data_IF_982702304326
#
_entry.id   IF_982702304326
#
_cell.length_a   1.000
_cell.length_b   1.000
_cell.length_c   1.000
_cell.angle_alpha   90.00
_cell.angle_beta   90.00
_cell.angle_gamma   90.00
#
_symmetry.space_group_name_H-M   'P 1'
#
loop_
_entity.id
_entity.type
_entity.pdbx_description
1 polymer ?
#
# COMPACT_ATOMS: atom_id res chain seq x y z
N UNK A 1 -15.91 53.02 49.13
CA UNK A 1 -16.93 52.68 49.32
C UNK A 1 -16.92 51.06 48.14
N UNK A 2 -15.29 50.09 48.64
CA UNK A 2 -14.72 49.19 47.72
C UNK A 2 -14.49 48.13 48.76
N UNK A 3 -15.21 47.81 49.83
CA UNK A 3 -15.04 46.58 50.61
C UNK A 3 -16.31 45.94 50.96
N UNK A 4 -16.42 44.64 49.81
CA UNK A 4 -16.81 43.40 50.30
C UNK A 4 -16.13 42.00 49.28
N UNK A 5 -15.01 42.87 48.41
CA UNK A 5 -14.21 41.32 47.85
C UNK A 5 -13.85 40.63 49.01
N UNK A 6 -13.96 40.67 50.17
CA UNK A 6 -13.47 40.18 51.34
C UNK A 6 -14.42 38.86 51.99
N UNK A 7 -15.05 37.85 50.98
CA UNK A 7 -15.67 36.99 51.51
C UNK A 7 -15.49 35.65 50.37
N UNK A 8 -15.40 35.92 49.05
CA UNK A 8 -15.20 34.45 47.80
C UNK A 8 -14.11 33.89 48.49
N UNK A 9 -12.84 34.40 48.95
CA UNK A 9 -11.61 33.69 49.04
C UNK A 9 -11.27 32.54 50.44
N UNK A 10 -12.41 32.56 50.99
CA UNK A 10 -12.58 31.57 52.17
C UNK A 10 -13.62 30.52 52.30
N UNK A 11 -13.95 30.09 51.14
CA UNK A 11 -15.09 29.17 50.88
C UNK A 11 -14.42 27.60 50.55
N UNK A 12 -13.72 27.66 49.43
CA UNK A 12 -12.75 26.62 48.59
C UNK A 12 -11.95 25.52 49.71
N UNK A 13 -12.01 25.83 50.49
CA UNK A 13 -11.06 25.15 51.33
C UNK A 13 -11.37 23.79 53.09
N UNK A 14 -12.10 22.75 52.68
CA UNK A 14 -12.11 22.06 53.95
C UNK A 14 -14.18 21.68 53.17
N UNK A 15 -13.62 20.43 53.05
CA UNK A 15 -15.28 19.41 53.28
C UNK A 15 -15.92 19.02 51.92
N UNK A 16 -15.60 18.10 51.40
CA UNK A 16 -16.45 16.54 51.48
C UNK A 16 -15.73 15.45 49.69
N UNK A 17 -14.84 14.63 49.91
CA UNK A 17 -14.99 13.24 50.95
C UNK A 17 -16.79 12.47 51.37
N UNK A 18 -16.54 11.70 50.62
CA UNK A 18 -17.05 10.35 50.83
C UNK A 18 -17.46 9.28 49.15
N UNK A 19 -17.07 8.71 48.59
CA UNK A 19 -16.85 7.20 49.38
C UNK A 19 -18.10 6.89 48.25
N UNK A 20 -18.53 5.95 47.33
CA UNK A 20 -18.17 4.35 47.16
C UNK A 20 -18.64 3.61 46.17
N UNK A 21 -17.74 2.91 45.16
CA UNK A 21 -17.60 1.48 45.50
C UNK A 21 -16.50 0.86 44.50
N UNK A 22 -15.63 -0.09 45.06
CA UNK A 22 -15.02 -0.85 44.24
C UNK A 22 -15.98 -2.00 44.00
N UNK A 23 -15.37 -3.04 42.73
CA UNK A 23 -15.20 -4.33 43.04
C UNK A 23 -13.84 -4.58 42.21
N UNK A 24 -12.44 -5.10 42.67
CA UNK A 24 -12.21 -6.21 43.29
C UNK A 24 -11.34 -6.96 42.11
N UNK A 25 -10.29 -7.05 41.75
CA UNK A 25 -9.20 -8.32 41.79
C UNK A 25 -9.10 -8.53 40.73
N UNK A 26 -8.07 -8.48 40.05
CA UNK A 26 -6.88 -9.36 39.20
C UNK A 26 -6.00 -9.04 39.34
N UNK A 27 -4.82 -9.30 40.06
CA UNK A 27 -3.17 -9.34 40.20
C UNK A 27 -2.65 -10.09 38.83
N UNK A 28 -1.80 -9.53 37.92
CA UNK A 28 -1.24 -9.94 37.44
C UNK A 28 0.01 -8.80 37.51
N UNK A 29 1.20 -9.12 38.26
CA UNK A 29 2.45 -8.42 38.73
C UNK A 29 3.10 -8.28 36.98
N UNK A 30 3.43 -6.57 36.72
CA UNK A 30 3.89 -6.46 35.63
C UNK A 30 4.16 -4.95 35.97
N UNK A 31 5.31 -4.35 36.12
CA UNK A 31 6.29 -3.00 36.52
C UNK A 31 6.14 -1.94 35.89
N UNK A 32 5.81 -1.08 36.74
CA UNK A 32 5.70 0.03 36.15
C UNK A 32 6.42 1.39 36.18
N UNK A 33 7.00 1.34 34.86
CA UNK A 33 7.88 2.74 34.84
C UNK A 33 7.37 3.93 35.33
N UNK A 34 7.77 4.55 36.36
CA UNK A 34 7.33 5.72 36.47
C UNK A 34 7.38 6.99 35.84
N UNK A 35 6.85 7.86 35.33
CA UNK A 35 7.12 9.20 35.16
C UNK A 35 8.09 9.95 35.60
N UNK A 36 8.98 10.59 34.97
CA UNK A 36 9.17 12.03 34.83
C UNK A 36 9.69 12.96 34.01
N UNK A 37 9.43 13.96 34.49
CA UNK A 37 9.64 15.35 33.48
C UNK A 37 10.60 15.23 32.71
N UNK A 38 10.91 15.54 31.16
CA UNK A 38 12.00 16.17 30.83
C UNK A 38 12.19 16.14 29.12
N UNK A 39 11.27 15.63 28.61
CA UNK A 39 11.21 15.77 26.83
C UNK A 39 9.63 16.60 26.93
N UNK A 40 10.46 17.52 25.53
CA UNK A 40 9.34 18.54 24.98
C UNK A 40 8.88 17.58 23.80
N UNK A 41 7.85 17.21 23.27
CA UNK A 41 8.11 16.69 22.58
C UNK A 41 7.32 18.31 21.63
N UNK A 42 8.51 18.69 20.22
CA UNK A 42 8.07 19.17 19.38
C UNK A 42 7.78 18.76 18.46
N UNK A 43 6.17 18.35 17.97
CA UNK A 43 5.54 17.28 17.07
C UNK A 43 4.76 18.89 16.40
N UNK A 44 4.86 19.37 14.85
CA UNK A 44 4.55 19.75 14.00
C UNK A 44 3.00 18.38 14.06
N UNK A 45 1.57 19.28 14.78
CA UNK A 45 0.75 17.58 14.17
C UNK A 45 0.42 18.32 12.26
N UNK A 46 0.55 17.09 11.62
CA UNK A 46 -0.18 16.72 10.74
C UNK A 46 -1.63 16.42 11.45
N UNK A 47 -2.79 16.85 11.34
CA UNK A 47 -3.71 16.63 11.50
C UNK A 47 -4.36 16.62 10.27
N UNK A 48 -3.73 15.97 9.46
CA UNK A 48 -4.34 15.75 8.37
C UNK A 48 -4.44 13.96 7.83
N UNK A 49 -5.33 13.27 7.88
CA UNK A 49 -5.77 12.53 6.56
C UNK A 49 -4.66 11.10 6.74
N UNK A 50 -5.66 9.78 7.28
CA UNK A 50 -3.99 9.07 6.87
C UNK A 50 -4.48 7.66 5.92
N UNK A 51 -4.08 8.28 4.89
CA UNK A 51 -4.75 7.48 3.30
C UNK A 51 -3.44 7.08 2.93
N UNK A 52 -1.79 7.44 3.31
CA UNK A 52 -1.17 6.54 2.74
C UNK A 52 0.21 6.09 3.62
N UNK A 53 -0.14 4.62 2.85
CA UNK A 53 1.19 3.68 3.47
C UNK A 53 2.48 4.18 3.86
N UNK A 54 2.76 5.03 3.08
CA UNK A 54 3.98 6.05 3.01
C UNK A 54 4.16 7.05 3.77
N UNK A 55 2.86 7.49 4.73
CA UNK A 55 3.20 8.51 5.51
C UNK A 55 4.28 8.65 6.71
N UNK A 56 4.81 9.71 6.94
CA UNK A 56 6.13 9.72 7.81
C UNK A 56 5.59 10.52 9.03
N UNK A 57 5.72 9.95 9.86
CA UNK A 57 6.22 10.81 11.33
C UNK A 57 7.28 11.32 11.98
N UNK A 58 7.75 12.85 11.82
CA UNK A 58 8.62 12.87 12.52
C UNK A 58 8.72 13.88 13.79
N UNK A 59 9.27 13.21 14.77
CA UNK A 59 9.61 14.14 15.89
C UNK A 59 10.73 14.36 16.19
N UNK A 60 11.17 15.56 17.36
CA UNK A 60 12.54 16.00 17.43
C UNK A 60 12.24 15.76 19.15
N UNK A 61 13.03 15.28 20.11
CA UNK A 61 13.78 15.16 21.37
C UNK A 61 14.18 15.89 21.96
N UNK A 62 14.28 16.72 22.95
CA UNK A 62 14.91 17.75 23.05
C UNK A 62 15.87 16.82 24.92
N UNK A 63 16.68 17.97 25.31
CA UNK A 63 17.27 17.49 26.48
C UNK A 63 18.48 15.91 26.16
N UNK A 64 18.73 15.33 25.74
CA UNK A 64 19.28 13.89 25.23
C UNK A 64 20.99 14.31 26.18
N UNK A 65 21.62 13.69 26.11
CA UNK A 65 23.32 13.55 26.34
C UNK A 65 23.76 13.68 24.73
N UNK A 66 24.70 14.90 24.79
CA UNK A 66 24.74 14.78 23.51
C UNK A 66 26.18 13.77 22.75
N UNK A 67 25.70 13.81 21.59
CA UNK A 67 26.41 12.88 20.60
C UNK A 67 26.42 11.41 21.06
N UNK A 68 24.86 11.10 21.34
CA UNK A 68 24.36 9.41 21.70
C UNK A 68 23.63 9.65 21.18
N UNK A 69 23.25 7.55 20.58
CA UNK A 69 22.53 7.33 20.25
C UNK A 69 21.55 6.83 20.89
N UNK A 70 20.10 6.82 20.48
CA UNK A 70 19.16 6.46 21.08
C UNK A 70 17.99 5.62 19.73
N UNK A 71 17.32 4.62 20.71
CA UNK A 71 16.09 3.99 19.81
C UNK A 71 15.08 4.45 20.52
N UNK A 72 13.75 4.78 19.49
CA UNK A 72 12.55 4.86 19.89
C UNK A 72 11.60 3.73 18.78
N UNK A 73 10.93 3.09 20.69
CA UNK A 73 10.25 1.78 20.16
C UNK A 73 8.95 2.45 20.43
N UNK A 74 8.02 1.78 19.27
CA UNK A 74 6.31 2.16 18.91
C UNK A 74 5.85 0.85 19.20
N UNK A 75 4.69 0.49 19.99
CA UNK A 75 4.03 -1.06 20.15
C UNK A 75 2.66 -1.02 20.79
N UNK A 76 1.36 -1.32 20.59
CA UNK A 76 0.75 -1.78 21.67
C UNK A 76 0.45 -1.70 22.62
N UNK A 77 -0.32 -1.07 23.76
CA UNK A 77 -0.05 -0.63 24.85
C UNK A 77 -0.32 -2.11 25.82
N UNK A 78 0.60 -2.91 27.04
CA UNK A 78 0.50 -3.96 27.46
C UNK A 78 1.69 -4.79 27.12
N UNK A 79 2.52 -4.52 25.92
CA UNK A 79 3.72 -5.19 25.92
C UNK A 79 4.61 -4.70 26.85
N UNK A 80 5.45 -6.31 27.42
CA UNK A 80 6.74 -6.12 28.19
C UNK A 80 8.02 -5.95 27.52
N UNK A 81 9.09 -5.49 28.55
CA UNK A 81 9.82 -5.24 27.83
C UNK A 81 11.21 -6.63 28.19
N UNK A 82 11.20 -7.14 27.46
CA UNK A 82 12.28 -7.95 28.08
C UNK A 82 13.95 -7.62 28.13
N UNK A 83 14.04 -7.58 30.20
CA UNK A 83 15.48 -7.16 30.43
C UNK A 83 16.12 -8.49 30.47
N UNK A 84 17.39 -8.84 29.10
CA UNK A 84 18.25 -9.78 28.76
C UNK A 84 19.33 -9.20 28.89
N UNK A 85 20.62 -9.53 28.84
CA UNK A 85 21.54 -8.84 29.02
C UNK A 85 22.28 -8.33 28.26
N UNK A 86 21.44 -7.67 27.15
CA UNK A 86 21.25 -6.60 25.72
C UNK A 86 20.39 -5.27 25.70
N UNK A 87 20.46 -4.23 24.89
CA UNK A 87 19.48 -3.71 24.93
C UNK A 87 18.32 -3.94 24.98
N UNK A 88 17.23 -3.49 25.96
CA UNK A 88 15.90 -3.85 26.13
C UNK A 88 15.26 -3.39 24.76
N UNK A 89 14.47 -4.97 24.58
CA UNK A 89 13.60 -4.70 23.05
C UNK A 89 12.55 -5.09 23.78
N UNK A 90 11.09 -4.51 23.53
CA UNK A 90 9.57 -5.00 23.60
C UNK A 90 9.60 -5.97 22.57
N UNK A 91 9.08 -6.99 23.67
CA UNK A 91 8.82 -8.84 23.69
C UNK A 91 7.21 -8.82 22.94
N UNK A 92 7.10 -8.36 21.34
CA UNK A 92 5.46 -7.82 20.79
C UNK A 92 6.06 -8.37 19.63
N UNK A 93 4.35 -8.73 19.17
CA UNK A 93 4.41 -9.13 18.21
C UNK A 93 4.38 -8.24 16.64
N UNK A 94 4.14 -6.75 16.84
CA UNK A 94 4.20 -5.85 15.88
C UNK A 94 5.13 -4.46 17.22
N UNK A 95 6.40 -4.45 16.52
CA UNK A 95 7.24 -3.25 16.80
C UNK A 95 7.65 -2.51 16.03
N UNK A 96 7.47 -1.27 15.65
CA UNK A 96 8.42 -0.56 15.33
C UNK A 96 9.21 0.41 16.05
N UNK A 97 10.41 0.59 15.47
CA UNK A 97 11.82 1.09 15.97
C UNK A 97 12.50 2.08 14.86
N UNK A 98 12.99 3.53 15.27
CA UNK A 98 13.17 3.83 14.61
C UNK A 98 14.83 4.57 15.73
N UNK A 99 16.23 4.63 15.16
CA UNK A 99 16.98 5.05 16.14
C UNK A 99 17.75 6.68 15.16
N UNK A 100 18.27 7.75 16.17
CA UNK A 100 18.68 8.85 15.59
C UNK A 100 19.99 9.05 16.89
N UNK A 101 20.82 10.03 16.36
CA UNK A 101 21.95 10.62 17.30
C UNK A 101 21.39 11.66 17.49
N UNK A 102 22.05 12.19 18.67
CA UNK A 102 21.68 13.52 19.30
C UNK A 102 22.89 14.37 18.45
N UNK A 103 22.42 15.75 18.36
CA UNK A 103 23.42 16.60 17.77
C UNK A 103 24.28 17.24 19.38
N UNK A 104 25.40 18.05 18.89
CA UNK A 104 25.59 19.21 19.89
C UNK A 104 24.64 19.65 20.85
N UNK A 105 24.01 20.32 20.13
CA UNK A 105 22.74 21.00 20.67
C UNK A 105 21.44 20.46 21.52
N UNK A 106 22.26 18.72 21.79
CA UNK A 106 20.71 18.15 22.87
C UNK A 106 19.80 17.73 22.34
N UNK A 107 19.47 17.69 20.94
CA UNK A 107 18.51 17.52 19.89
C UNK A 107 18.78 16.41 19.05
N UNK A 108 17.67 14.98 18.81
CA UNK A 108 17.87 14.45 18.14
C UNK A 108 16.08 14.03 17.60
N UNK A 109 16.39 13.68 15.98
CA UNK A 109 15.39 14.09 15.22
C UNK A 109 14.87 12.63 14.62
N UNK A 110 13.75 12.02 14.78
CA UNK A 110 13.42 10.87 14.79
C UNK A 110 12.65 10.74 13.91
N UNK A 111 12.67 9.81 12.78
CA UNK A 111 11.45 8.96 11.25
C UNK A 111 10.88 8.19 11.40
N UNK A 112 9.74 8.26 11.46
CA UNK A 112 9.13 6.89 11.86
C UNK A 112 7.93 6.82 10.64
N UNK A 113 8.16 5.53 10.07
CA UNK A 113 7.06 5.03 8.81
C UNK A 113 5.79 4.75 9.32
N UNK A 114 4.43 4.98 9.28
CA UNK A 114 3.42 5.06 10.11
C UNK A 114 2.69 4.14 9.66
N UNK A 115 3.35 3.18 8.45
CA UNK A 115 2.81 2.02 8.12
C UNK A 115 2.71 0.68 9.15
N UNK A 116 4.34 1.12 9.31
CA UNK A 116 4.97 -0.32 10.18
C UNK A 116 4.82 0.50 12.10
N UNK A 117 4.97 1.26 12.29
CA UNK A 117 4.48 1.77 13.58
C UNK A 117 3.47 2.03 13.93
N UNK A 118 2.12 1.56 13.03
CA UNK A 118 0.32 1.99 13.08
C UNK A 118 0.24 0.88 11.90
N UNK A 119 0.46 -0.71 11.80
CA UNK A 119 -0.29 -1.20 10.63
C UNK A 119 -2.20 -1.05 10.86
N UNK A 120 -2.41 -1.01 9.19
CA UNK A 120 -3.90 -1.39 9.18
C UNK A 120 -4.47 -2.33 10.36
N UNK A 121 -5.87 -1.53 10.87
CA UNK A 121 -6.96 -2.75 11.35
C UNK A 121 -6.50 -2.59 13.09
N UNK A 122 -5.21 -1.86 13.53
CA UNK A 122 -4.92 -2.18 14.66
C UNK A 122 -5.28 -0.95 15.66
N UNK A 123 -6.50 -0.59 15.72
CA UNK A 123 -7.06 0.24 16.94
C UNK A 123 -6.74 0.23 17.94
N UNK A 124 -6.67 1.42 18.81
CA UNK A 124 -6.64 0.77 20.54
C UNK A 124 -5.34 1.77 20.70
N UNK A 125 -5.02 1.54 22.44
CA UNK A 125 -3.84 2.40 22.95
C UNK A 125 -2.58 1.76 22.64
N UNK A 126 -1.42 3.09 22.11
CA UNK A 126 -0.56 2.32 22.08
C UNK A 126 0.68 3.47 22.91
N UNK A 127 2.07 2.95 23.14
CA UNK A 127 2.97 3.88 23.67
C UNK A 127 4.15 3.83 23.17
N UNK A 128 4.92 4.90 23.66
CA UNK A 128 6.32 5.53 22.73
C UNK A 128 7.42 5.23 24.11
N UNK A 129 8.85 4.35 23.56
CA UNK A 129 9.68 3.61 24.65
C UNK A 129 11.16 4.72 23.80
N UNK A 130 12.04 5.29 24.74
CA UNK A 130 13.42 5.15 24.41
C UNK A 130 14.42 4.84 25.01
N UNK A 131 15.66 4.17 24.22
CA UNK A 131 15.96 3.40 24.57
C UNK A 131 17.30 4.25 24.66
N UNK A 132 18.80 4.42 25.43
CA UNK A 132 19.82 4.77 24.97
C UNK A 132 20.49 5.99 26.40
N UNK A 133 21.36 6.04 26.21
CA UNK A 133 22.59 6.51 28.07
C UNK A 133 21.65 7.10 28.86
N UNK A 134 21.51 6.84 29.66
CA UNK A 134 20.85 7.47 30.51
C UNK A 134 19.31 6.97 31.08
N UNK A 135 18.91 6.22 30.35
CA UNK A 135 17.75 5.85 30.49
C UNK A 135 17.57 5.46 32.04
N UNK A 136 16.78 5.16 32.47
CA UNK A 136 16.69 4.33 34.10
C UNK A 136 16.85 2.91 34.08
N UNK A 137 17.11 2.53 35.35
CA UNK A 137 17.94 1.01 35.42
C UNK A 137 17.53 -0.31 34.66
N UNK A 138 16.53 0.25 33.92
CA UNK A 138 15.81 -1.13 33.02
C UNK A 138 16.23 -0.76 31.29
N UNK A 139 17.07 0.10 31.66
CA UNK A 139 17.41 0.49 30.06
C UNK A 139 16.89 1.22 29.12
N UNK A 140 14.86 1.13 29.42
CA UNK A 140 14.10 2.00 28.62
C UNK A 140 13.42 3.83 29.60
N UNK A 141 12.93 4.46 28.86
CA UNK A 141 11.88 5.14 29.62
C UNK A 141 10.29 5.57 28.25
N UNK A 142 9.55 5.59 29.34
CA UNK A 142 8.26 6.16 28.23
C UNK A 142 7.99 7.46 28.47
N UNK A 143 8.15 7.79 27.14
CA UNK A 143 7.81 8.86 26.60
C UNK A 143 6.47 9.59 26.80
N UNK A 144 5.60 8.64 25.98
CA UNK A 144 4.47 9.04 25.58
C UNK A 144 3.30 7.69 25.44
N UNK A 145 1.89 8.01 25.35
CA UNK A 145 0.28 7.18 25.26
C UNK A 145 -0.06 7.67 24.50
N UNK A 146 -1.05 7.12 23.48
CA UNK A 146 -1.60 7.56 22.97
C UNK A 146 -2.88 6.98 22.08
N UNK A 147 -3.60 6.80 21.92
CA UNK A 147 -4.70 6.01 21.31
C UNK A 147 -4.67 6.29 19.90
N UNK A 148 -4.24 5.10 19.23
CA UNK A 148 -4.99 5.55 17.60
C UNK A 148 -6.42 4.65 17.29
N UNK A 149 -7.22 5.96 16.78
CA UNK A 149 -8.31 5.82 16.97
C UNK A 149 -8.56 5.88 15.17
N UNK A 150 -9.33 4.57 14.65
CA UNK A 150 -9.57 4.67 13.36
C UNK A 150 -10.45 5.42 12.81
N UNK A 151 -11.35 5.88 11.43
CA UNK A 151 -12.52 5.94 11.11
C UNK A 151 -12.71 5.24 10.11
N UNK A 152 -13.83 5.70 9.65
CA UNK A 152 -14.32 5.36 8.83
C UNK A 152 -13.46 5.96 7.23
N UNK A 153 -12.83 5.08 6.37
CA UNK A 153 -12.32 5.30 4.98
C UNK A 153 -13.16 4.82 4.04
N UNK A 154 -13.13 5.86 3.19
CA UNK A 154 -14.12 6.43 2.24
C UNK A 154 -12.90 5.36 0.88
N UNK A 155 -13.40 4.92 -0.12
CA UNK A 155 -12.56 5.09 -1.60
C UNK A 155 -13.41 5.94 -2.52
N UNK A 156 -12.86 6.02 -4.20
CA UNK A 156 -13.39 6.94 -4.74
C UNK A 156 -14.65 6.85 -5.00
N UNK A 157 -15.49 5.82 -4.77
CA UNK A 157 -16.60 4.93 -5.40
C UNK A 157 -17.72 4.73 -4.22
N UNK A 158 -17.16 5.57 -3.01
CA UNK A 158 -17.91 5.18 -1.45
C UNK A 158 -19.09 5.87 -1.62
N UNK A 159 -19.41 6.80 -2.75
CA UNK A 159 -20.18 7.49 -2.95
C UNK A 159 -20.78 7.65 -4.23
N UNK A 160 -22.18 7.25 -4.42
CA UNK A 160 -22.38 7.70 -6.06
C UNK A 160 -23.83 8.49 -5.67
N UNK A 161 -23.73 9.11 -6.61
CA UNK A 161 -25.15 9.97 -7.23
C UNK A 161 -25.66 9.79 -8.27
N UNK A 162 -26.78 9.52 -8.15
CA UNK A 162 -27.83 8.91 -9.12
C UNK A 162 -28.98 9.54 -9.11
N UNK A 163 -29.36 9.60 -10.68
CA UNK A 163 -31.31 9.55 -10.71
C UNK A 163 -32.21 8.52 -11.87
N UNK A 164 -33.10 8.88 -11.40
CA UNK A 164 -33.79 7.96 -12.33
C UNK A 164 -34.97 9.18 -13.34
N UNK A 165 -34.28 8.34 -14.18
CA UNK A 165 -35.00 9.49 -15.69
C UNK A 165 -35.53 8.47 -16.79
N UNK A 166 -36.38 8.57 -17.34
CA UNK A 166 -37.18 7.46 -18.27
C UNK A 166 -37.05 5.69 -17.68
N UNK A 167 -37.00 5.55 -16.54
CA UNK A 167 -36.76 4.43 -16.07
C UNK A 167 -35.56 3.83 -16.41
N UNK A 168 -34.63 4.44 -16.52
CA UNK A 168 -33.04 4.27 -16.20
C UNK A 168 -32.29 5.07 -15.07
N UNK A 169 -31.60 4.37 -14.59
CA UNK A 169 -30.69 4.77 -13.31
C UNK A 169 -29.44 5.41 -14.01
N UNK A 170 -29.67 6.99 -13.74
CA UNK A 170 -28.64 8.06 -14.20
C UNK A 170 -27.28 8.12 -13.41
N UNK A 171 -26.37 7.46 -13.51
CA UNK A 171 -25.12 8.00 -12.47
C UNK A 171 -24.33 8.77 -12.77
N UNK A 172 -24.06 10.21 -12.03
CA UNK A 172 -23.13 10.96 -11.85
C UNK A 172 -21.65 10.91 -11.61
N UNK A 173 -21.06 10.57 -12.39
CA UNK A 173 -19.16 10.86 -11.75
C UNK A 173 -18.92 12.11 -12.93
N UNK A 174 -17.75 12.54 -12.18
CA UNK A 174 -17.00 14.07 -12.59
C UNK A 174 -16.10 13.64 -13.72
N UNK A 175 -15.95 14.06 -14.80
CA UNK A 175 -15.18 14.52 -16.08
C UNK A 175 -15.60 12.77 -17.28
N UNK A 176 -17.06 12.79 -16.73
CA UNK A 176 -17.52 11.72 -18.30
C UNK A 176 -18.77 12.47 -18.92
N UNK A 177 -17.96 12.35 -20.12
CA UNK A 177 -19.42 12.82 -21.05
C UNK A 177 -20.02 12.02 -20.86
N UNK A 178 -21.68 13.13 -20.55
CA UNK A 178 -23.02 12.64 -20.55
C UNK A 178 -23.54 12.01 -18.88
N UNK A 179 -22.86 12.40 -18.13
CA UNK A 179 -22.78 12.58 -16.56
C UNK A 179 -23.87 13.86 -16.41
N UNK A 180 -24.95 13.57 -16.30
CA UNK A 180 -26.07 14.74 -15.99
C UNK A 180 -26.79 14.81 -14.86
N UNK A 181 -26.93 15.44 -14.13
CA UNK A 181 -27.86 15.48 -12.86
C UNK A 181 -29.12 16.55 -13.73
N UNK A 182 -30.50 16.00 -13.32
CA UNK A 182 -31.40 17.32 -13.58
C UNK A 182 -31.94 17.93 -12.61
N UNK A 183 -32.17 19.62 -12.48
CA UNK A 183 -32.26 19.92 -11.46
C UNK A 183 -34.27 19.57 -10.79
N UNK A 184 -34.63 19.10 -11.98
CA UNK A 184 -36.81 18.54 -11.50
C UNK A 184 -36.64 17.47 -11.34
N UNK A 185 -35.69 16.79 -11.34
CA UNK A 185 -35.71 15.21 -10.92
C UNK A 185 -35.35 14.70 -9.63
N UNK A 186 -35.50 13.73 -9.05
CA UNK A 186 -35.31 13.28 -7.50
C UNK A 186 -33.98 12.74 -7.50
N UNK A 187 -32.98 13.10 -6.64
CA UNK A 187 -31.45 12.75 -6.79
C UNK A 187 -31.54 11.78 -6.01
N UNK A 188 -31.16 10.80 -5.84
CA UNK A 188 -30.67 9.45 -5.29
C UNK A 188 -29.11 9.38 -4.86
N UNK A 189 -28.95 9.55 -3.50
CA UNK A 189 -27.52 9.18 -2.99
C UNK A 189 -27.34 7.77 -2.14
N UNK A 190 -26.16 7.03 -2.47
CA UNK A 190 -26.20 6.21 -1.91
C UNK A 190 -24.50 5.70 -1.42
N UNK A 191 -24.43 5.35 -0.53
CA UNK A 191 -22.82 5.24 0.09
C UNK A 191 -22.79 3.65 0.18
N UNK A 192 -21.28 3.01 0.08
CA UNK A 192 -20.79 1.79 -0.11
C UNK A 192 -19.76 1.51 -0.16
N UNK A 193 -19.15 0.22 0.49
CA UNK A 193 -17.73 0.04 0.41
C UNK A 193 -17.13 0.74 1.65
N UNK A 194 -18.18 1.33 1.86
CA UNK A 194 -17.18 1.90 3.65
C UNK A 194 -16.35 0.97 4.73
N UNK A 195 -15.41 1.27 5.05
CA UNK A 195 -14.56 0.31 5.68
C UNK A 195 -14.01 0.71 6.99
N UNK A 196 -14.24 0.14 8.29
CA UNK A 196 -13.05 0.66 9.25
C UNK A 196 -12.46 -0.45 9.77
N UNK A 197 -10.84 -0.36 10.20
CA UNK A 197 -10.36 -0.83 10.26
C UNK A 197 -9.55 -2.42 9.65
N UNK A 198 -10.26 -1.38 8.43
CA UNK A 198 -9.80 -3.07 7.38
C UNK A 198 -10.76 -4.00 7.03
N UNK A 199 -12.04 -3.20 7.94
CA UNK A 199 -12.81 -4.52 7.66
C UNK A 199 -14.40 -3.57 6.92
N UNK A 200 -15.45 -4.05 6.84
CA UNK A 200 -16.60 -3.46 6.39
C UNK A 200 -16.95 -3.09 7.73
N UNK A 201 -17.41 -1.66 7.36
CA UNK A 201 -18.14 -0.47 8.09
C UNK A 201 -19.36 -1.18 8.68
N UNK A 202 -20.16 -1.09 9.81
CA UNK A 202 -21.14 -0.94 10.78
C UNK A 202 -21.41 -0.21 12.05
N UNK A 203 -22.58 0.54 11.68
CA UNK A 203 -22.74 1.53 12.43
C UNK A 203 -23.89 2.73 11.73
N UNK A 204 -23.70 3.63 12.64
CA UNK A 204 -24.42 5.26 12.36
C UNK A 204 -23.47 5.86 11.40
N UNK A 205 -24.01 6.64 10.62
CA UNK A 205 -23.48 7.56 9.97
C UNK A 205 -24.21 8.73 9.80
N UNK A 206 -23.80 9.91 9.70
CA UNK A 206 -24.40 11.16 9.11
C UNK A 206 -24.77 11.69 7.74
N UNK A 207 -24.79 11.89 7.05
CA UNK A 207 -25.04 11.62 5.86
C UNK A 207 -25.36 13.98 5.30
N UNK A 208 -24.80 14.54 4.98
CA UNK A 208 -24.81 16.18 5.47
C UNK A 208 -24.57 16.60 3.69
N UNK A 209 -25.66 16.61 3.25
CA UNK A 209 -25.75 17.49 1.83
C UNK A 209 -25.64 19.23 2.29
N UNK A 210 -25.04 19.68 1.27
CA UNK A 210 -25.18 21.05 1.63
C UNK A 210 -26.24 21.86 1.64
N UNK A 211 -27.47 21.58 0.76
CA UNK A 211 -28.54 21.78 0.34
C UNK A 211 -30.17 21.17 1.65
N UNK A 212 -29.85 20.23 2.16
CA UNK A 212 -30.62 19.65 2.61
C UNK A 212 -29.99 19.62 4.46
N UNK A 213 -30.62 19.70 5.25
CA UNK A 213 -30.16 19.23 6.45
C UNK A 213 -30.03 17.90 6.77
N UNK A 214 -28.63 17.86 8.26
CA UNK A 214 -28.83 16.27 8.27
C UNK A 214 -29.58 15.29 8.51
N UNK A 215 -28.92 14.11 7.96
CA UNK A 215 -29.85 12.86 8.16
C UNK A 215 -28.71 12.05 8.91
N UNK A 216 -29.10 10.94 10.17
CA UNK A 216 -28.68 10.03 10.73
C UNK A 216 -29.19 8.66 9.58
N UNK A 217 -28.16 7.56 9.23
CA UNK A 217 -28.52 6.55 9.22
C UNK A 217 -27.80 5.13 9.60
N UNK A 218 -28.17 4.16 9.49
CA UNK A 218 -27.23 2.70 9.83
C UNK A 218 -26.42 1.65 8.86
N UNK A 219 -25.18 2.10 8.53
CA UNK A 219 -24.28 1.20 7.57
C UNK A 219 -24.48 -0.13 8.47
N UNK A 220 -24.90 -1.45 7.02
CA UNK A 220 -24.92 -2.52 7.54
C UNK A 220 -24.15 -3.18 6.31
N UNK A 221 -22.84 -3.89 6.83
CA UNK A 221 -21.74 -4.40 5.72
C UNK A 221 -21.33 -3.68 4.94
N UNK A 222 -21.13 -2.65 5.47
CA UNK A 222 -20.45 -1.27 4.74
C UNK A 222 -21.13 -0.69 3.59
N UNK A 223 -22.09 -1.31 3.48
CA UNK A 223 -23.27 -0.34 2.77
C UNK A 223 -24.66 0.46 3.26
N UNK A 224 -25.03 1.54 2.83
CA UNK A 224 -26.02 2.26 3.22
C UNK A 224 -27.12 2.20 2.74
N UNK A 225 -28.07 2.42 3.42
CA UNK A 225 -29.91 2.46 2.63
C UNK A 225 -29.30 3.93 1.63
N UNK A 226 -29.91 4.11 0.68
CA UNK A 226 -30.23 4.79 -0.41
C UNK A 226 -30.99 6.31 0.30
N UNK A 227 -30.73 7.23 -0.30
CA UNK A 227 -31.42 8.69 0.08
C UNK A 227 -31.92 9.41 -1.41
N UNK A 228 -33.19 9.19 -1.14
CA UNK A 228 -33.81 10.60 -2.21
C UNK A 228 -34.12 11.73 -1.62
N UNK A 229 -33.81 12.77 -2.67
CA UNK A 229 -33.78 14.07 -2.07
C UNK A 229 -34.57 14.99 -3.56
N UNK A 230 -35.40 15.65 -2.98
CA UNK A 230 -36.48 16.79 -3.80
C UNK A 230 -35.81 17.39 -4.79
N UNK A 231 -36.13 17.93 -6.07
CA UNK A 231 -35.71 18.54 -6.87
C UNK A 231 -35.11 19.91 -6.28
N UNK A 232 -33.58 20.27 -6.45
CA UNK A 232 -33.16 21.03 -5.94
C UNK A 232 -32.88 22.51 -6.75
N UNK A 233 -32.95 22.59 -7.83
CA UNK A 233 -32.69 23.53 -8.87
C UNK A 233 -31.32 23.21 -9.26
N UNK A 234 -30.83 24.26 -10.13
CA UNK A 234 -29.61 24.11 -11.10
C UNK A 234 -28.50 25.26 -9.96
N UNK A 235 -27.33 24.21 -10.01
CA UNK A 235 -26.26 24.69 -9.06
C UNK A 235 -25.10 23.71 -8.84
N UNK A 236 -24.01 24.28 -8.03
CA UNK A 236 -23.39 23.32 -7.57
C UNK A 236 -23.49 22.61 -6.03
N UNK A 237 -23.35 21.50 -5.66
CA UNK A 237 -23.89 20.33 -4.26
C UNK A 237 -22.68 19.31 -3.85
N UNK A 238 -22.66 19.71 -2.72
CA UNK A 238 -21.89 18.39 -2.23
C UNK A 238 -22.17 17.82 -0.82
N UNK A 239 -22.18 16.50 -1.16
CA UNK A 239 -22.84 15.67 0.12
C UNK A 239 -21.45 15.41 0.70
N UNK A 240 -21.57 15.24 2.36
CA UNK A 240 -20.46 14.49 3.12
C UNK A 240 -21.28 13.89 3.96
N UNK A 241 -20.53 12.33 4.04
CA UNK A 241 -20.76 11.59 5.09
C UNK A 241 -19.75 11.50 6.23
N UNK A 242 -20.18 11.51 7.74
CA UNK A 242 -20.00 11.80 8.79
C UNK A 242 -20.17 10.74 9.47
N UNK A 243 -19.01 10.19 10.46
CA UNK A 243 -19.28 9.92 11.80
C UNK A 243 -19.61 10.90 12.56
N UNK A 244 -21.59 9.86 13.41
CA UNK A 244 -20.99 10.88 14.75
C UNK A 244 -20.25 10.91 15.71
N UNK A 245 -19.67 12.13 15.50
CA UNK A 245 -18.58 12.74 16.42
C UNK A 245 -17.84 14.10 16.27
N UNK A 246 -16.78 14.79 17.20
CA UNK A 246 -16.43 15.87 17.51
C UNK A 246 -15.31 16.22 16.23
N UNK A 247 -15.53 15.91 14.91
CA UNK A 247 -14.86 15.81 13.88
C UNK A 247 -15.72 15.79 12.59
N UNK A 248 -15.76 16.68 11.41
CA UNK A 248 -17.25 16.38 10.75
C UNK A 248 -17.00 16.29 9.52
N UNK A 249 -16.11 15.91 8.91
CA UNK A 249 -16.23 15.81 7.53
C UNK A 249 -15.02 14.24 7.18
N UNK A 250 -15.17 13.11 6.77
CA UNK A 250 -14.77 12.15 6.08
C UNK A 250 -14.81 11.79 4.81
N UNK A 251 -15.80 11.58 4.46
CA UNK A 251 -15.58 11.92 2.96
C UNK A 251 -16.59 12.81 1.74
N UNK A 252 -16.03 13.39 0.83
CA UNK A 252 -16.87 14.38 0.13
C UNK A 252 -17.14 14.07 -1.20
N UNK A 253 -18.40 14.12 -1.77
CA UNK A 253 -18.30 13.89 -3.15
C UNK A 253 -19.45 15.41 -3.89
N UNK A 254 -18.83 16.13 -4.31
CA UNK A 254 -19.12 17.40 -5.12
C UNK A 254 -19.88 17.01 -6.77
N UNK A 255 -21.00 17.59 -6.84
CA UNK A 255 -21.43 17.59 -8.17
C UNK A 255 -22.24 18.54 -8.51
N UNK A 256 -22.43 18.65 -9.85
CA UNK A 256 -23.27 19.49 -10.09
C UNK A 256 -24.77 19.39 -11.10
N UNK A 257 -25.79 20.13 -10.73
CA UNK A 257 -27.17 19.63 -11.06
C UNK A 257 -27.54 20.63 -12.21
N UNK A 258 -27.78 20.50 -13.59
CA UNK A 258 -28.55 21.14 -14.60
C UNK A 258 -29.81 21.72 -14.70
N UNK A 259 -30.23 22.68 -15.29
CA UNK A 259 -31.18 22.77 -15.35
C UNK A 259 -32.09 21.89 -16.75
N UNK A 260 -31.06 21.60 -17.45
CA UNK A 260 -31.41 20.45 -18.52
C UNK A 260 -30.65 19.37 -18.94
N UNK A 261 -31.05 18.20 -19.30
CA UNK A 261 -29.68 17.66 -19.63
C UNK A 261 -30.11 16.53 -20.76
N UNK A 262 -31.35 17.55 -21.31
CA UNK A 262 -31.60 16.85 -22.65
C UNK A 262 -31.60 15.15 -22.45
N UNK A 263 -31.23 14.26 -23.43
CA UNK A 263 -31.26 12.53 -23.41
C UNK A 263 -29.99 12.40 -22.72
N UNK A 264 -29.05 13.16 -22.15
CA UNK A 264 -27.57 12.73 -21.31
C UNK A 264 -27.88 11.78 -20.25
N UNK A 265 -27.63 10.22 -20.33
CA UNK A 265 -28.02 9.56 -19.18
C UNK A 265 -26.81 8.53 -19.08
N UNK A 266 -26.46 8.19 -17.98
CA UNK A 266 -24.52 7.23 -18.49
C UNK A 266 -25.36 6.36 -17.15
N UNK A 267 -25.61 5.18 -17.66
CA UNK A 267 -25.80 4.41 -16.34
C UNK A 267 -24.79 3.56 -15.62
N UNK A 268 -24.63 2.98 -14.59
CA UNK A 268 -23.91 1.96 -13.73
C UNK A 268 -23.18 0.89 -14.39
N UNK A 269 -23.97 0.41 -15.77
CA UNK A 269 -23.68 -0.86 -16.51
C UNK A 269 -21.92 -0.07 -17.58
N UNK A 270 -22.92 0.93 -18.17
CA UNK A 270 -22.16 1.86 -19.27
C UNK A 270 -20.94 2.58 -18.66
N UNK A 271 -20.75 2.88 -17.27
CA UNK A 271 -19.53 3.67 -16.48
C UNK A 271 -18.56 2.06 -16.39
N UNK A 272 -19.04 0.51 -15.91
CA UNK A 272 -18.30 -0.17 -15.92
C UNK A 272 -17.74 -0.54 -16.86
N UNK A 273 -18.49 -0.46 -18.27
CA UNK A 273 -18.02 -0.77 -19.42
C UNK A 273 -17.08 0.06 -20.12
N UNK A 274 -17.05 1.16 -19.97
CA UNK A 274 -15.99 1.84 -20.32
C UNK A 274 -15.00 2.29 -19.10
N UNK A 275 -14.57 1.34 -17.91
CA UNK A 275 -13.99 1.29 -16.98
C UNK A 275 -13.65 -0.12 -17.75
N UNK A 276 -14.35 -1.06 -18.24
CA UNK A 276 -13.52 -2.36 -19.09
C UNK A 276 -12.56 -1.91 -20.60
N UNK A 277 -12.74 -0.70 -20.99
CA UNK A 277 -11.64 -0.37 -21.83
C UNK A 277 -10.65 0.62 -21.12
N UNK A 278 -10.14 -0.28 -20.41
CA UNK A 278 -8.70 -0.13 -19.79
C UNK A 278 -7.78 -0.52 -18.19
N UNK A 279 -6.71 -0.63 -18.26
CA UNK A 279 -5.89 -1.41 -18.90
C UNK A 279 -6.09 -3.00 -18.74
N UNK A 280 -7.29 -3.70 -17.91
CA UNK A 280 -6.91 -5.12 -18.03
C UNK A 280 -7.29 -6.03 -18.90
N UNK A 281 -7.70 -5.15 -20.26
CA UNK A 281 -7.50 -6.17 -21.74
C UNK A 281 -6.73 -6.54 -22.86
N UNK A 282 -5.53 -6.03 -21.69
CA UNK A 282 -4.03 -6.71 -22.21
C UNK A 282 -3.51 -7.53 -21.67
N UNK A 283 -4.58 -8.30 -20.80
CA UNK A 283 -4.12 -9.48 -19.91
C UNK A 283 -3.73 -10.88 -21.01
N UNK A 284 -2.54 -10.71 -21.34
CA UNK A 284 -1.53 -11.43 -22.31
C UNK A 284 -2.00 -12.67 -22.76
N UNK A 285 -2.41 -13.41 -21.50
CA UNK A 285 -3.22 -14.46 -21.26
C UNK A 285 -4.51 -14.95 -21.78
N UNK A 286 -5.17 -13.80 -21.81
CA UNK A 286 -6.60 -14.37 -22.18
C UNK A 286 -6.52 -14.41 -23.62
N UNK A 287 -5.72 -13.72 -24.65
CA UNK A 287 -5.46 -14.02 -25.72
C UNK A 287 -5.03 -15.09 -26.35
N UNK A 288 -4.92 -16.36 -25.22
CA UNK A 288 -4.24 -17.84 -25.51
C UNK A 288 -5.49 -18.65 -25.48
N UNK A 289 -5.89 -18.66 -26.80
CA UNK A 289 -6.64 -20.14 -26.92
C UNK A 289 -6.85 -21.24 -26.18
N UNK A 290 -5.51 -21.67 -26.15
CA UNK A 290 -5.16 -22.93 -25.59
C UNK A 290 -5.26 -22.76 -24.06
N UNK A 291 -5.88 -23.43 -23.45
CA UNK A 291 -6.08 -23.58 -21.84
C UNK A 291 -4.69 -23.99 -21.00
N UNK A 292 -4.06 -24.93 -21.44
CA UNK A 292 -2.44 -25.08 -21.15
C UNK A 292 -1.91 -24.58 -21.24
N UNK A 293 -1.94 -23.33 -22.14
CA UNK A 293 -0.62 -22.12 -22.29
C UNK A 293 -1.21 -20.82 -21.44
N UNK A 294 -2.68 -20.89 -21.74
CA UNK A 294 -3.11 -19.84 -20.36
C UNK A 294 -2.65 -19.76 -18.87
N UNK A 295 -3.03 -21.26 -18.75
CA UNK A 295 -2.46 -21.28 -16.82
C UNK A 295 -0.82 -21.12 -16.86
N UNK A 296 -0.51 -21.72 -18.01
CA UNK A 296 1.09 -21.37 -17.71
C UNK A 296 1.73 -19.58 -18.20
N UNK A 297 0.72 -19.05 -18.76
CA UNK A 297 1.02 -17.59 -18.72
C UNK A 297 0.58 -16.99 -17.26
N UNK A 298 -0.76 -17.46 -16.98
CA UNK A 298 -1.45 -16.96 -15.10
C UNK A 298 -0.07 -17.19 -14.06
N UNK A 299 0.29 -18.20 -14.13
CA UNK A 299 1.34 -18.67 -13.37
C UNK A 299 2.50 -18.14 -13.17
N UNK A 300 2.88 -17.60 -14.50
CA UNK A 300 3.70 -16.40 -15.01
C UNK A 300 3.42 -15.19 -14.64
N UNK A 301 2.44 -14.16 -14.60
CA UNK A 301 1.71 -13.03 -14.11
C UNK A 301 1.58 -13.02 -12.47
N UNK A 302 1.01 -14.28 -11.91
CA UNK A 302 0.27 -13.90 -10.86
C UNK A 302 0.81 -14.79 -9.69
N UNK A 303 1.92 -14.71 -9.92
CA UNK A 303 2.80 -16.08 -8.66
C UNK A 303 2.08 -16.05 -7.54
N UNK A 304 2.02 -17.15 -7.25
CA UNK A 304 1.62 -18.16 -5.51
C UNK A 304 3.29 -18.30 -5.73
N UNK A 305 4.21 -19.14 -6.43
CA UNK A 305 5.14 -19.93 -6.09
C UNK A 305 6.35 -18.98 -6.17
N UNK A 306 6.60 -17.87 -6.36
CA UNK A 306 7.94 -17.25 -6.49
C UNK A 306 8.27 -16.72 -7.62
N UNK A 307 7.62 -17.38 -9.00
CA UNK A 307 7.95 -16.64 -10.38
C UNK A 307 6.97 -15.64 -10.74
N UNK A 308 7.60 -14.54 -10.47
CA UNK A 308 6.71 -13.21 -11.03
C UNK A 308 7.56 -13.27 -12.41
N UNK A 309 7.38 -13.63 -13.18
CA UNK A 309 7.95 -13.17 -14.38
C UNK A 309 6.90 -12.21 -15.79
N UNK A 310 7.65 -12.32 -16.74
CA UNK A 310 6.65 -11.37 -18.11
C UNK A 310 6.46 -12.56 -18.65
N UNK A 311 5.38 -12.67 -19.32
CA UNK A 311 5.20 -13.60 -20.16
C UNK A 311 5.84 -13.38 -21.89
N UNK A 312 6.52 -14.46 -22.32
CA UNK A 312 6.72 -13.28 -24.00
C UNK A 312 6.39 -14.40 -24.56
N UNK A 313 6.75 -14.48 -26.07
CA UNK A 313 6.91 -15.50 -27.47
C UNK A 313 8.00 -16.76 -27.18
N UNK A 314 8.46 -16.67 -25.96
CA UNK A 314 9.50 -17.25 -25.96
C UNK A 314 9.51 -18.34 -24.20
N UNK A 315 8.00 -17.98 -23.68
CA UNK A 315 7.79 -18.34 -22.39
C UNK A 315 8.42 -17.44 -21.55
N UNK A 316 7.54 -17.85 -20.04
CA UNK A 316 7.95 -16.98 -18.77
C UNK A 316 9.17 -16.52 -18.54
N UNK A 317 9.29 -15.10 -18.59
CA UNK A 317 10.88 -14.25 -18.10
C UNK A 317 10.97 -14.09 -16.65
N UNK A 318 11.61 -14.77 -15.59
CA UNK A 318 10.83 -14.79 -13.91
C UNK A 318 12.04 -13.32 -14.29
N UNK A 319 11.38 -12.04 -13.00
CA UNK A 319 12.35 -10.86 -12.38
C UNK A 319 13.57 -11.17 -11.76
N UNK A 320 14.23 -12.21 -11.62
CA UNK A 320 14.95 -12.68 -10.95
C UNK A 320 16.79 -12.45 -11.88
N UNK A 321 17.14 -11.66 -11.45
CA UNK A 321 18.23 -11.80 -12.50
C UNK A 321 19.57 -12.89 -12.67
N UNK A 322 19.16 -14.16 -11.79
CA UNK A 322 20.05 -15.28 -12.04
C UNK A 322 19.09 -16.08 -13.39
N UNK A 323 17.84 -15.75 -13.55
CA UNK A 323 17.25 -16.54 -14.23
C UNK A 323 17.03 -16.31 -15.40
N UNK A 324 17.45 -14.98 -15.72
CA UNK A 324 16.93 -14.18 -16.97
C UNK A 324 17.97 -14.26 -17.65
N UNK A 325 19.64 -14.43 -16.61
CA UNK A 325 20.74 -14.69 -17.54
C UNK A 325 20.95 -16.55 -18.19
N UNK A 326 20.45 -17.26 -17.36
CA UNK A 326 20.23 -18.61 -17.63
C UNK A 326 18.86 -18.71 -18.90
N UNK A 327 18.35 -18.08 -18.99
CA UNK A 327 17.05 -18.41 -20.18
C UNK A 327 18.00 -17.43 -21.64
N UNK A 328 18.55 -15.99 -21.42
CA UNK A 328 19.08 -15.34 -22.11
C UNK A 328 19.97 -16.35 -22.97
N UNK A 329 21.03 -17.40 -22.22
CA UNK A 329 22.45 -18.01 -22.88
C UNK A 329 21.70 -19.23 -23.43
N UNK A 330 20.27 -20.06 -23.16
CA UNK A 330 19.99 -21.41 -23.71
C UNK A 330 19.32 -20.48 -24.64
N UNK A 331 18.67 -19.33 -25.20
CA UNK A 331 18.11 -18.82 -26.19
C UNK A 331 18.91 -18.65 -27.45
N UNK A 332 20.46 -17.82 -27.30
CA UNK A 332 21.55 -17.48 -28.06
C UNK A 332 22.37 -19.09 -28.31
N UNK A 333 22.35 -20.09 -27.23
CA UNK A 333 22.57 -20.82 -27.77
C UNK A 333 22.22 -21.96 -28.81
N UNK A 334 21.13 -21.95 -28.56
CA UNK A 334 19.56 -22.64 -29.54
C UNK A 334 19.54 -22.10 -30.77
N UNK A 335 19.47 -20.17 -31.12
CA UNK A 335 20.14 -19.66 -32.11
C UNK A 335 21.55 -19.91 -32.87
N UNK A 336 22.45 -20.09 -32.14
CA UNK A 336 23.99 -19.96 -32.77
C UNK A 336 23.63 -21.85 -33.75
N UNK A 337 23.08 -22.34 -32.67
CA UNK A 337 23.08 -24.02 -32.94
C UNK A 337 22.55 -24.24 -34.50
N UNK A 338 21.42 -23.31 -34.55
CA UNK A 338 20.92 -23.17 -35.02
C UNK A 338 20.89 -22.49 -36.55
N UNK A 339 21.61 -21.49 -36.69
CA UNK A 339 22.40 -20.66 -37.90
C UNK A 339 23.47 -22.20 -38.17
N UNK A 340 24.55 -22.39 -37.15
CA UNK A 340 25.88 -23.15 -37.25
C UNK A 340 25.15 -24.13 -38.33
N UNK A 341 24.20 -24.92 -37.96
CA UNK A 341 23.56 -25.79 -38.35
C UNK A 341 23.33 -25.46 -39.90
N UNK A 342 21.95 -24.56 -40.49
CA UNK A 342 22.00 -23.93 -41.81
C UNK A 342 23.35 -23.62 -42.56
N UNK A 343 24.25 -23.10 -41.77
CA UNK A 343 25.59 -23.05 -42.38
C UNK A 343 26.31 -24.34 -42.85
N UNK A 344 26.10 -25.32 -42.29
CA UNK A 344 26.38 -26.72 -42.75
C UNK A 344 26.04 -27.40 -43.81
N UNK A 345 24.92 -27.27 -43.44
CA UNK A 345 23.81 -27.61 -44.98
C UNK A 345 23.71 -27.07 -46.23
N UNK A 346 23.98 -25.83 -46.07
CA UNK A 346 24.48 -24.92 -47.51
C UNK A 346 25.81 -25.35 -48.10
N UNK A 347 26.85 -25.59 -47.00
CA UNK A 347 27.97 -25.72 -47.65
C UNK A 347 28.07 -27.17 -48.05
N UNK A 348 27.15 -28.35 -47.29
CA UNK A 348 27.06 -29.37 -47.88
C UNK A 348 26.26 -29.69 -49.16
N UNK A 349 25.51 -28.61 -49.63
CA UNK A 349 24.60 -28.89 -50.64
C UNK A 349 25.39 -28.28 -51.75
N UNK A 350 26.08 -27.21 -51.29
CA UNK A 350 26.96 -26.91 -52.40
C UNK A 350 27.85 -27.55 -52.63
N UNK A 351 28.90 -28.05 -52.08
CA UNK A 351 29.66 -29.53 -52.36
C UNK A 351 29.12 -30.39 -53.12
N UNK A 352 28.23 -31.19 -53.29
CA UNK A 352 27.27 -31.97 -54.11
C UNK A 352 26.68 -31.24 -54.81
N UNK A 353 26.71 -30.23 -55.53
CA UNK A 353 25.94 -29.63 -56.69
C UNK A 353 27.15 -28.76 -57.31
N UNK A 354 28.16 -29.35 -57.18
CA UNK A 354 29.50 -28.21 -57.78
C UNK A 354 30.10 -29.26 -58.81
N UNK A 355 29.70 -30.35 -59.41
CA UNK A 355 29.87 -31.02 -60.93
C UNK A 355 31.19 -30.93 -61.21
N UNK A 356 32.56 -30.71 -60.29
CA UNK A 356 33.89 -30.78 -60.32
C UNK A 356 34.16 -29.52 -60.65
N UNK A 357 33.70 -28.30 -60.72
CA UNK A 357 34.59 -26.69 -60.11
C UNK A 357 34.93 -26.84 -59.33
N UNK A 358 36.77 -27.01 -59.28
CA UNK A 358 37.51 -26.84 -57.86
C UNK A 358 36.75 -25.56 -57.36
N UNK A 359 36.37 -24.47 -57.83
CA UNK A 359 36.34 -22.81 -56.79
C UNK A 359 35.17 -23.33 -55.51
N UNK A 360 34.23 -24.04 -56.72
CA UNK A 360 32.92 -24.05 -55.59
C UNK A 360 33.40 -24.93 -54.32
N UNK A 361 33.85 -26.07 -54.80
CA UNK A 361 34.46 -26.89 -53.99
C UNK A 361 35.05 -26.39 -52.91
N UNK A 362 36.27 -25.49 -53.04
CA UNK A 362 37.20 -24.87 -52.28
C UNK A 362 36.40 -23.87 -51.47
N UNK A 363 35.59 -23.03 -51.94
CA UNK A 363 34.66 -22.37 -51.20
C UNK A 363 33.61 -22.85 -49.82
N UNK A 364 33.06 -23.92 -50.75
CA UNK A 364 32.70 -24.89 -49.21
C UNK A 364 33.06 -25.51 -48.40
N UNK A 365 34.42 -25.73 -48.78
CA UNK A 365 35.28 -25.99 -47.27
C UNK A 365 35.90 -25.04 -46.75
N UNK A 366 35.89 -23.76 -46.83
CA UNK A 366 36.38 -22.65 -46.29
C UNK A 366 34.92 -22.58 -45.61
N UNK A 367 34.05 -22.56 -46.09
CA UNK A 367 32.95 -22.48 -45.37
C UNK A 367 32.58 -23.28 -44.22
N UNK A 368 32.69 -24.78 -44.30
CA UNK A 368 32.63 -25.78 -43.24
C UNK A 368 33.71 -24.98 -42.20
N UNK A 369 34.79 -25.30 -42.67
CA UNK A 369 35.84 -24.87 -41.84
C UNK A 369 35.45 -23.88 -40.49
N UNK A 370 35.21 -22.76 -41.39
CA UNK A 370 34.85 -21.75 -40.53
C UNK A 370 33.14 -22.09 -39.67
N UNK A 371 32.48 -22.14 -40.24
CA UNK A 371 31.45 -22.70 -39.24
C UNK A 371 31.62 -23.54 -38.27
N UNK A 372 32.75 -24.95 -38.15
CA UNK A 372 33.27 -25.60 -37.57
C UNK A 372 33.94 -24.80 -35.89
N UNK A 373 34.58 -24.04 -36.78
CA UNK A 373 35.43 -23.14 -36.08
C UNK A 373 34.85 -22.51 -34.70
N UNK A 374 33.87 -21.55 -35.70
CA UNK A 374 33.03 -20.94 -35.08
C UNK A 374 31.91 -21.52 -33.44
N UNK A 375 31.27 -22.52 -34.07
CA UNK A 375 30.68 -23.51 -33.12
C UNK A 375 31.65 -24.09 -32.13
N UNK A 376 33.02 -24.34 -32.20
CA UNK A 376 33.82 -24.39 -31.10
C UNK A 376 34.15 -22.91 -30.36
N UNK A 377 34.15 -22.12 -30.96
CA UNK A 377 34.22 -20.85 -29.94
C UNK A 377 33.50 -20.10 -29.47
N UNK A 378 31.87 -20.61 -29.73
CA UNK A 378 30.39 -20.44 -28.84
C UNK A 378 30.67 -21.99 -27.97
N UNK A 379 31.28 -22.80 -27.61
CA UNK A 379 31.25 -24.17 -26.79
C UNK A 379 32.08 -23.89 -25.77
N UNK A 380 33.73 -23.23 -25.97
CA UNK A 380 34.36 -22.73 -25.33
C UNK A 380 34.18 -21.64 -24.67
N UNK A 381 33.61 -20.75 -25.25
CA UNK A 381 32.95 -19.33 -24.74
C UNK A 381 31.71 -19.54 -23.31
N UNK A 382 31.21 -20.58 -23.54
CA UNK A 382 30.18 -21.15 -22.48
C UNK A 382 30.62 -21.91 -21.30
N UNK A 383 31.65 -22.49 -22.32
CA UNK A 383 32.27 -23.75 -21.16
C UNK A 383 33.11 -22.43 -20.34
N UNK A 384 33.61 -21.94 -20.58
CA UNK A 384 34.55 -20.39 -19.40
C UNK A 384 33.23 -20.48 -18.61
N UNK A 385 32.61 -19.46 -18.97
CA UNK A 385 31.46 -19.21 -18.62
C UNK A 385 30.92 -19.43 -17.47
N UNK A 386 30.63 -21.21 -17.92
CA UNK A 386 29.86 -21.74 -16.76
C UNK A 386 30.98 -22.09 -15.46
N UNK A 387 32.22 -22.44 -15.79
CA UNK A 387 33.22 -22.78 -15.11
C UNK A 387 33.24 -21.23 -14.20
N UNK A 388 33.35 -20.46 -14.54
CA UNK A 388 34.13 -19.00 -13.65
C UNK A 388 32.50 -18.86 -12.77
N UNK A 389 31.15 -18.74 -13.71
CA UNK A 389 29.89 -18.30 -12.99
C UNK A 389 29.79 -19.82 -11.71
N UNK A 390 29.83 -20.86 -11.90
CA UNK A 390 29.87 -21.91 -10.63
C UNK A 390 31.39 -21.98 -9.80
N UNK A 391 32.06 -21.68 -10.20
CA UNK A 391 33.26 -21.84 -9.00
C UNK A 391 33.73 -20.36 -8.04
N UNK A 392 33.20 -19.17 -9.09
CA UNK A 392 33.18 -17.69 -8.29
C UNK A 392 32.22 -17.35 -7.70
N UNK A 393 31.37 -17.70 -8.35
CA UNK A 393 29.94 -16.86 -7.95
C UNK A 393 28.86 -17.72 -7.39
N UNK A 394 29.06 -19.08 -7.54
CA UNK A 394 28.04 -19.82 -6.82
C UNK A 394 26.58 -19.93 -7.19
N UNK A 395 26.61 -19.75 -8.21
CA UNK A 395 25.03 -19.55 -8.63
C UNK A 395 24.68 -20.44 -8.60
N UNK A 396 23.81 -20.89 -8.12
CA UNK A 396 23.06 -21.97 -8.57
C UNK A 396 21.87 -22.28 -9.87
N UNK A 397 22.41 -23.13 -10.80
CA UNK A 397 21.13 -23.53 -11.67
C UNK A 397 22.51 -22.86 -13.31
N UNK A 398 23.79 -22.94 -13.13
CA UNK A 398 24.52 -22.82 -14.19
C UNK A 398 25.05 -24.28 -14.42
N UNK A 399 25.11 -25.40 -13.73
CA UNK A 399 25.50 -26.73 -14.63
C UNK A 399 23.60 -27.46 -14.53
N UNK A 400 24.06 -28.10 -15.72
CA UNK A 400 22.38 -28.96 -16.15
C UNK A 400 21.73 -29.66 -14.92
#
# INVERSE_FOLDING_TARGET
MKQKILSIFFVLALCLSAELLKPSHSQAATHSCLNPAGFDFVGSSPATEYDDSNAVITFTLKGLSPNASYTVFVAKSGCEFGVGSGSPTPNCPSVAATSASSNAAREATFTLAAGSAFPDGMAGPYSMWVVGPGTDADGCKLIGSYTLVTHVVCTSDSISVSQNRGGKTCVYEEGIAGSCLNAVDEIKVSASGLRKDGSLYNGEIQINPSWVGQLSTTVTNGSTSTFNYPALGAGGYSVAIEEPGPKPDRCSKSFNVSVDCEELCVTKEELDEAENLGPDKFSLCDQINNPTAQQKCLQCSGGEDGTEGIWTAIGCISKEPQEILGRFIRLGISMGGGIALLMILSAGFTMTISQGNAQKTAQAKEMMTAAVTGLLFIIFSVTILQFIGYSILKIPGFGG
#
